data_IF_899192441320
#
_entry.id   IF_899192441320
#
_cell.length_a   1.000
_cell.length_b   1.000
_cell.length_c   1.000
_cell.angle_alpha   90.00
_cell.angle_beta   90.00
_cell.angle_gamma   90.00
#
_symmetry.space_group_name_H-M   'P 1'
#
loop_
_entity.id
_entity.type
_entity.pdbx_description
1 polymer ?
#
# COMPACT_ATOMS: atom_id res chain seq x y z
N UNK A 1 3.08 -25.59 12.98
CA UNK A 1 2.04 -24.61 12.46
C UNK A 1 1.81 -23.43 10.93
N UNK A 2 1.22 -23.31 10.28
CA UNK A 2 1.27 -22.35 9.11
C UNK A 2 1.57 -21.05 9.38
N UNK A 3 2.70 -19.95 9.33
CA UNK A 3 2.53 -18.93 9.71
C UNK A 3 1.94 -18.07 8.86
N UNK A 4 0.22 -17.96 8.78
CA UNK A 4 -0.61 -17.09 8.51
C UNK A 4 -0.72 -15.49 8.08
N UNK A 5 0.40 -14.64 9.20
CA UNK A 5 0.36 -13.67 9.00
C UNK A 5 1.59 -13.37 8.12
N UNK A 6 3.08 -14.11 8.04
CA UNK A 6 3.30 -14.10 6.63
C UNK A 6 2.66 -14.30 5.09
N UNK A 7 1.40 -15.10 4.92
CA UNK A 7 0.90 -15.47 4.07
C UNK A 7 -0.25 -14.26 3.79
N UNK A 8 -0.57 -13.31 4.49
CA UNK A 8 -1.19 -12.32 4.68
C UNK A 8 -0.62 -11.04 4.36
N UNK A 9 0.61 -10.74 4.58
CA UNK A 9 1.51 -9.80 4.21
C UNK A 9 1.90 -10.04 3.06
N UNK A 10 2.67 -10.80 2.46
CA UNK A 10 2.62 -11.05 0.70
C UNK A 10 1.54 -11.30 0.24
N UNK A 11 0.23 -11.49 0.28
CA UNK A 11 -0.51 -11.48 -0.34
C UNK A 11 -0.87 -9.80 -0.77
N UNK A 12 -0.81 -9.19 0.88
CA UNK A 12 -1.11 -7.55 0.24
C UNK A 12 -0.07 -6.96 -0.40
N UNK A 13 0.83 -7.23 -0.22
CA UNK A 13 2.24 -6.91 -1.15
C UNK A 13 1.69 -6.88 -2.75
N UNK A 14 1.61 -8.06 -3.01
CA UNK A 14 1.48 -8.28 -4.59
C UNK A 14 0.41 -7.51 -5.08
N UNK A 15 -0.75 -7.55 -4.07
CA UNK A 15 -2.36 -6.59 -4.61
C UNK A 15 -1.36 -5.22 -4.87
N UNK A 16 -0.92 -4.61 -3.58
CA UNK A 16 -0.35 -3.10 -3.81
C UNK A 16 0.06 -3.19 -5.13
N UNK A 17 0.98 -4.11 -5.49
CA UNK A 17 2.16 -3.90 -6.84
C UNK A 17 1.44 -3.95 -7.72
N UNK A 18 0.46 -4.33 -7.96
CA UNK A 18 -0.72 -4.93 -9.06
C UNK A 18 -1.38 -3.58 -9.40
N UNK A 19 -1.73 -2.74 -8.23
CA UNK A 19 -2.66 -1.41 -8.35
C UNK A 19 -1.83 -0.65 -8.75
N UNK A 20 -0.32 -0.46 -8.28
CA UNK A 20 0.34 0.79 -8.61
C UNK A 20 0.98 0.70 -10.16
N UNK A 21 0.60 -0.55 -10.57
CA UNK A 21 0.40 -0.82 -12.24
C UNK A 21 -0.54 0.29 -13.11
N UNK A 22 -1.55 1.02 -12.65
CA UNK A 22 -2.61 1.52 -13.03
C UNK A 22 -2.83 2.73 -12.22
N UNK A 23 -2.32 2.94 -10.77
CA UNK A 23 -2.43 4.16 -10.00
C UNK A 23 -1.04 4.75 -9.60
N UNK A 24 -0.88 6.11 -9.79
CA UNK A 24 0.65 6.77 -9.92
C UNK A 24 -0.12 7.82 -9.34
N UNK A 25 0.90 8.40 -8.48
CA UNK A 25 0.36 9.65 -7.35
C UNK A 25 1.58 10.79 -8.06
N UNK A 26 1.07 12.01 -8.57
CA UNK A 26 2.09 13.15 -9.20
C UNK A 26 1.97 14.37 -8.13
N UNK A 27 2.77 15.56 -7.96
CA UNK A 27 2.37 16.43 -7.19
C UNK A 27 1.14 17.35 -7.56
N UNK A 28 0.27 16.99 -8.18
CA UNK A 28 -1.02 17.25 -8.70
C UNK A 28 -1.99 16.74 -7.84
N UNK A 29 -1.49 15.49 -8.24
CA UNK A 29 -2.54 14.30 -7.56
C UNK A 29 -2.08 13.46 -6.91
N UNK A 30 -1.55 13.25 -5.73
CA UNK A 30 -0.67 12.73 -5.10
C UNK A 30 -1.57 11.31 -4.53
N UNK A 31 -0.72 10.15 -4.58
CA UNK A 31 -1.47 9.12 -3.77
C UNK A 31 -1.74 8.69 -2.63
N UNK A 32 -3.06 8.70 -2.06
CA UNK A 32 -2.89 7.91 -0.44
C UNK A 32 -2.82 6.39 -0.12
N UNK A 33 -1.90 6.57 0.57
CA UNK A 33 -1.20 5.05 0.70
C UNK A 33 -1.94 4.85 2.18
N UNK A 34 -3.12 3.87 2.32
CA UNK A 34 -3.42 3.49 3.65
C UNK A 34 -2.67 1.72 4.20
N UNK A 35 -2.39 1.84 5.15
CA UNK A 35 -2.13 0.66 5.92
C UNK A 35 -3.12 0.41 7.04
N UNK A 36 -3.55 -0.88 7.04
CA UNK A 36 -4.77 -1.16 8.10
C UNK A 36 -3.92 -2.07 9.29
N UNK A 37 -3.87 -1.72 10.53
CA UNK A 37 -3.44 -3.02 11.29
C UNK A 37 -5.21 -3.30 12.07
N UNK A 38 -4.96 -4.34 13.27
CA UNK A 38 -6.13 -4.59 14.21
C UNK A 38 -6.27 -3.56 14.78
N UNK A 39 -5.50 -2.48 15.11
CA UNK A 39 -5.48 -1.54 16.19
C UNK A 39 -5.92 -0.13 15.71
N UNK A 40 -5.20 -0.20 14.88
CA UNK A 40 -5.38 1.51 13.69
C UNK A 40 -5.05 1.12 12.32
N UNK A 41 -5.68 2.51 11.50
CA UNK A 41 -5.78 2.98 10.40
C UNK A 41 -4.66 3.81 10.15
N UNK A 42 -3.53 3.95 9.36
CA UNK A 42 -2.67 4.66 9.39
C UNK A 42 -2.82 5.15 7.65
N UNK A 43 -2.38 6.31 7.33
CA UNK A 43 -2.47 7.14 5.85
C UNK A 43 -1.45 7.65 5.60
N UNK A 44 -1.38 7.90 4.20
CA UNK A 44 0.09 8.82 3.74
C UNK A 44 -0.14 9.20 2.37
N UNK A 45 0.21 10.53 1.97
CA UNK A 45 0.00 11.22 1.05
C UNK A 45 1.04 10.93 0.38
N UNK A 46 1.39 10.49 -0.24
CA UNK A 46 3.16 10.11 -1.52
C UNK A 46 2.77 10.81 -2.92
N UNK A 47 3.68 11.84 -3.28
CA UNK A 47 4.09 11.99 -4.82
C UNK A 47 5.17 11.00 -5.09
N UNK A 48 4.69 9.83 -6.06
CA UNK A 48 5.40 8.86 -6.93
C UNK A 48 6.67 9.67 -7.58
N UNK A 49 6.66 10.95 -8.19
CA UNK A 49 7.64 12.03 -8.87
C UNK A 49 8.64 11.71 -7.73
N UNK A 50 8.53 12.44 -7.11
CA UNK A 50 9.48 13.43 -5.95
C UNK A 50 10.19 11.98 -5.10
N UNK A 51 9.89 10.56 -4.84
CA UNK A 51 10.42 9.57 -4.21
C UNK A 51 10.17 8.12 -5.10
#
# INVERSE_FOLDING_TARGET
MANNQKKKSASRVRRRFRIRKKVVGTQERPRLVVHRSLRNIEAQIVDDQAG
#
